data_IF_268552863492
#
_entry.id   IF_268552863492
#
_cell.length_a   1.000
_cell.length_b   1.000
_cell.length_c   1.000
_cell.angle_alpha   90.00
_cell.angle_beta   90.00
_cell.angle_gamma   90.00
#
_symmetry.space_group_name_H-M   'P 1'
#
loop_
_entity.id
_entity.type
_entity.pdbx_description
1 polymer ?
#
# COMPACT_ATOMS: atom_id res chain seq x y z
N UNK A 1 3.05 -6.72 -4.28
CA UNK A 1 1.82 -7.64 -4.32
C UNK A 1 0.46 -6.13 -3.66
N UNK A 2 -0.57 -6.03 -4.33
CA UNK A 2 -1.28 -4.63 -4.42
C UNK A 2 -0.87 -3.58 -4.56
N UNK A 3 0.60 -3.23 -5.03
CA UNK A 3 1.09 -1.92 -5.19
C UNK A 3 2.29 -1.79 -6.16
N UNK A 4 2.52 -3.16 -6.53
CA UNK A 4 2.91 -3.67 -8.22
C UNK A 4 2.92 -2.48 -9.40
N UNK A 5 1.67 -2.74 -9.73
CA UNK A 5 1.25 -1.52 -10.93
C UNK A 5 1.92 -0.09 -10.78
N UNK A 6 1.76 0.56 -9.36
CA UNK A 6 1.65 1.94 -9.01
C UNK A 6 3.30 1.72 -8.77
N UNK A 7 4.01 1.05 -8.51
CA UNK A 7 5.26 0.64 -8.41
C UNK A 7 5.87 1.00 -9.99
N UNK A 8 5.46 0.23 -10.45
CA UNK A 8 5.61 0.04 -12.00
C UNK A 8 5.04 1.26 -13.07
N UNK A 9 4.17 1.62 -12.45
CA UNK A 9 3.59 3.17 -13.23
C UNK A 9 4.41 4.29 -13.14
N UNK A 10 5.05 4.04 -11.37
CA UNK A 10 5.80 4.85 -11.28
C UNK A 10 7.27 5.41 -11.76
N UNK A 11 8.14 4.30 -12.30
CA UNK A 11 9.46 3.77 -12.67
C UNK A 11 8.64 4.02 -14.33
N UNK A 12 7.89 3.85 -14.99
CA UNK A 12 7.85 4.27 -16.43
C UNK A 12 7.83 5.86 -16.52
N UNK A 13 6.97 6.58 -15.80
CA UNK A 13 6.58 7.76 -15.93
C UNK A 13 8.18 8.72 -15.62
N UNK A 14 8.78 8.01 -14.06
CA UNK A 14 10.11 8.73 -13.95
C UNK A 14 11.53 8.46 -15.12
N UNK A 15 11.19 7.51 -16.39
CA UNK A 15 11.73 7.80 -17.20
C UNK A 15 11.36 8.04 -18.25
N UNK A 16 10.61 8.81 -18.06
CA UNK A 16 10.09 9.97 -19.32
C UNK A 16 9.02 9.11 -20.23
N UNK A 17 8.34 8.02 -20.15
CA UNK A 17 7.18 7.64 -20.67
C UNK A 17 6.08 7.91 -20.18
N UNK A 18 4.72 8.27 -20.88
CA UNK A 18 3.68 8.29 -20.99
C UNK A 18 3.02 7.10 -20.38
N UNK A 19 1.73 6.75 -19.68
CA UNK A 19 1.02 5.90 -19.59
C UNK A 19 -0.44 6.20 -19.65
N UNK A 20 -1.36 5.96 -20.94
CA UNK A 20 -2.47 5.84 -21.44
C UNK A 20 -3.30 4.77 -21.08
N UNK A 21 -5.10 5.23 -21.28
CA UNK A 21 -5.80 4.58 -20.71
C UNK A 21 -6.58 4.45 -21.93
N UNK A 22 -6.51 3.33 -22.84
CA UNK A 22 -7.28 3.37 -24.49
C UNK A 22 -9.22 3.48 -23.87
N UNK A 23 -9.92 4.70 -24.12
CA UNK A 23 -10.98 4.10 -23.67
C UNK A 23 -11.80 3.79 -24.53
N UNK A 24 -11.42 3.29 -25.67
CA UNK A 24 -12.30 2.70 -26.39
C UNK A 24 -12.25 0.91 -26.59
N UNK A 25 -10.91 0.34 -25.34
CA UNK A 25 -10.57 -0.67 -25.34
C UNK A 25 -11.41 -1.51 -24.36
N UNK A 26 -12.00 -2.66 -24.42
CA UNK A 26 -12.84 -2.78 -23.29
C UNK A 26 -12.32 -4.34 -22.82
N UNK A 27 -11.74 -4.85 -21.48
CA UNK A 27 -11.33 -6.24 -21.28
C UNK A 27 -12.08 -6.49 -20.21
N UNK A 28 -12.96 -7.75 -19.87
CA UNK A 28 -13.95 -8.20 -19.21
C UNK A 28 -12.86 -8.47 -18.30
N UNK A 29 -12.96 -8.27 -16.91
CA UNK A 29 -12.26 -9.23 -16.12
C UNK A 29 -13.26 -9.30 -14.55
N UNK A 30 -13.28 -10.53 -14.30
CA UNK A 30 -14.20 -11.22 -13.23
C UNK A 30 -14.20 -10.61 -12.32
N UNK A 31 -14.88 -9.80 -11.79
CA UNK A 31 -14.56 -8.80 -10.35
C UNK A 31 -15.13 -10.34 -9.53
N UNK A 32 -14.04 -10.02 -7.87
CA UNK A 32 -14.29 -10.81 -6.65
C UNK A 32 -15.21 -10.06 -5.86
N UNK A 33 -16.44 -9.51 -6.74
CA UNK A 33 -17.66 -9.33 -5.72
C UNK A 33 -18.74 -9.92 -5.28
N UNK A 34 -18.75 -11.48 -5.24
CA UNK A 34 -19.75 -12.87 -4.94
C UNK A 34 -19.00 -13.15 -3.51
N UNK A 35 -17.58 -12.78 -3.21
CA UNK A 35 -16.81 -13.34 -1.94
C UNK A 35 -17.56 -12.43 -0.65
N UNK A 36 -18.58 -13.01 0.09
CA UNK A 36 -20.21 -12.65 0.55
C UNK A 36 -19.53 -12.14 1.87
N UNK A 37 -17.85 -11.43 2.35
CA UNK A 37 -17.43 -10.99 3.46
C UNK A 37 -16.62 -9.96 3.30
N UNK A 38 -16.88 -9.16 2.28
CA UNK A 38 -16.11 -7.61 2.65
C UNK A 38 -14.63 -7.77 1.53
N UNK A 39 -14.82 -6.72 0.64
CA UNK A 39 -13.14 -6.58 0.12
C UNK A 39 -12.19 -6.84 0.18
N UNK A 40 -12.05 -7.04 1.37
CA UNK A 40 -10.46 -6.70 2.25
C UNK A 40 -10.34 -7.98 2.89
N UNK A 41 -9.31 -9.16 2.31
CA UNK A 41 -9.06 -10.74 3.34
C UNK A 41 -7.82 -9.86 4.25
N UNK A 42 -7.37 -10.65 4.93
CA UNK A 42 -6.03 -10.88 5.89
C UNK A 42 -5.03 -10.78 5.12
N UNK A 43 -4.77 -11.32 4.01
CA UNK A 43 -3.54 -11.24 2.91
C UNK A 43 -3.75 -9.75 2.33
N UNK A 44 -4.60 -9.23 1.45
CA UNK A 44 -4.69 -8.14 1.29
C UNK A 44 -4.89 -7.14 2.26
N UNK A 45 -4.71 -6.87 2.81
CA UNK A 45 -4.94 -6.17 4.26
C UNK A 45 -3.46 -6.04 4.56
N UNK A 46 -2.65 -6.65 4.85
CA UNK A 46 -0.82 -6.99 5.23
C UNK A 46 -0.62 -6.61 3.79
N UNK A 47 -0.76 -7.20 2.95
CA UNK A 47 0.56 -6.87 1.89
C UNK A 47 -0.27 -5.44 1.28
N UNK A 48 -1.17 -4.91 1.34
CA UNK A 48 -1.50 -3.49 0.94
C UNK A 48 -0.75 -2.34 1.35
N UNK A 49 -0.60 -2.47 2.75
CA UNK A 49 -0.43 -1.84 3.90
C UNK A 49 1.10 -1.75 3.57
N UNK A 50 2.08 -3.24 3.79
CA UNK A 50 2.98 -3.08 3.98
C UNK A 50 3.72 -2.61 2.33
N UNK A 51 3.15 -2.80 0.86
CA UNK A 51 3.74 -2.17 -0.03
C UNK A 51 3.34 -0.59 -0.64
N UNK A 52 2.20 -0.46 0.80
CA UNK A 52 2.34 1.18 0.33
C UNK A 52 3.05 2.11 1.57
N UNK A 53 3.93 1.43 2.02
CA UNK A 53 4.72 2.57 3.21
C UNK A 53 6.10 2.30 2.51
N UNK A 54 6.43 1.00 2.37
CA UNK A 54 7.49 0.63 1.34
C UNK A 54 7.73 1.69 0.30
N UNK A 55 6.45 1.68 -0.96
CA UNK A 55 6.89 2.84 -2.03
C UNK A 55 6.72 4.15 -1.34
N UNK A 56 5.84 4.47 -0.30
CA UNK A 56 5.81 6.03 0.45
C UNK A 56 7.22 6.30 0.62
N UNK A 57 7.85 4.86 1.16
CA UNK A 57 9.46 5.53 1.81
C UNK A 57 10.35 5.68 0.75
N UNK A 58 10.85 4.83 -0.03
CA UNK A 58 11.54 4.34 -1.17
C UNK A 58 11.65 5.24 -2.38
N UNK A 59 10.18 5.44 -2.59
CA UNK A 59 10.32 6.10 -4.11
C UNK A 59 9.85 7.55 -3.96
N UNK A 60 9.39 7.98 -2.82
CA UNK A 60 8.94 9.52 -2.94
C UNK A 60 9.65 10.54 -2.46
N UNK A 61 10.15 11.56 -2.89
CA UNK A 61 11.10 12.42 -2.72
C UNK A 61 10.93 13.20 -0.76
N UNK A 62 11.69 13.92 -0.19
CA UNK A 62 11.19 13.76 1.17
C UNK A 62 9.94 14.86 2.00
N UNK A 63 9.81 15.61 1.10
CA UNK A 63 8.55 16.64 1.74
C UNK A 63 7.16 15.58 1.30
N UNK A 64 7.32 15.00 0.05
CA UNK A 64 6.26 13.63 -0.53
C UNK A 64 5.73 13.22 0.22
N UNK A 65 7.25 12.53 0.80
CA UNK A 65 6.87 11.28 1.69
C UNK A 65 6.48 11.55 3.10
N UNK A 66 7.23 12.90 3.70
CA UNK A 66 6.62 13.38 5.14
C UNK A 66 5.03 13.34 4.95
N UNK A 67 4.55 13.85 4.15
CA UNK A 67 3.08 14.68 3.87
C UNK A 67 2.10 13.20 3.17
N UNK A 68 2.57 12.05 2.74
CA UNK A 68 1.94 11.09 2.63
C UNK A 68 1.75 10.10 3.84
N UNK A 69 2.95 10.05 4.91
CA UNK A 69 3.12 9.24 6.07
C UNK A 69 2.38 10.04 6.71
N UNK A 70 2.40 11.12 6.99
CA UNK A 70 1.45 12.12 8.05
C UNK A 70 -0.25 11.34 7.63
N UNK A 71 -0.37 11.84 6.14
CA UNK A 71 -1.55 11.41 5.35
C UNK A 71 -2.54 10.39 5.89
N UNK A 72 -1.29 9.15 5.31
CA UNK A 72 -1.66 7.79 6.37
C UNK A 72 -1.99 7.93 7.17
N UNK A 73 -1.29 7.95 8.27
CA UNK A 73 -1.92 7.90 9.54
C UNK A 73 -3.07 8.96 10.27
N UNK A 74 -3.27 9.94 9.72
CA UNK A 74 -3.96 10.52 9.63
C UNK A 74 -5.58 10.15 9.69
N UNK A 75 -5.53 9.16 8.38
CA UNK A 75 -6.75 8.60 7.83
C UNK A 75 -6.85 7.23 8.75
N UNK A 76 -6.27 7.25 9.32
CA UNK A 76 -6.50 5.06 9.59
C UNK A 76 -7.13 5.09 10.89
N UNK A 77 -7.12 6.26 11.85
CA UNK A 77 -8.26 5.71 13.12
C UNK A 77 -9.54 5.53 12.36
N UNK A 78 -10.18 6.42 11.86
CA UNK A 78 -11.64 6.43 10.91
C UNK A 78 -11.59 5.08 10.46
N UNK A 79 -10.90 4.60 9.60
CA UNK A 79 -11.21 3.36 9.25
C UNK A 79 -11.24 1.94 9.95
N UNK A 80 -9.97 2.05 10.70
CA UNK A 80 -9.83 1.46 12.14
C UNK A 80 -10.98 1.48 12.89
N UNK A 81 -11.46 2.58 13.33
CA UNK A 81 -12.60 2.66 14.07
C UNK A 81 -13.75 1.63 13.06
N UNK A 82 -13.89 2.11 12.02
CA UNK A 82 -14.98 1.50 11.12
C UNK A 82 -14.91 -0.22 10.82
N UNK A 83 -13.95 -0.65 10.66
CA UNK A 83 -13.72 -2.04 10.64
C UNK A 83 -13.61 -2.90 12.41
N UNK A 84 -13.35 -1.87 13.12
CA UNK A 84 -13.89 -2.94 14.46
C UNK A 84 -15.62 -2.44 14.65
N UNK A 85 -16.14 -1.66 14.53
CA UNK A 85 -17.09 -1.75 14.55
C UNK A 85 -18.24 -3.06 13.50
N UNK A 86 -17.46 -2.86 12.37
CA UNK A 86 -17.94 -4.48 12.02
C UNK A 86 -17.15 -6.05 12.57
N UNK A 87 -16.70 -5.74 13.83
CA UNK A 87 -15.68 -6.89 14.16
C UNK A 87 -14.69 -7.51 13.18
N UNK A 88 -14.13 -6.91 12.29
CA UNK A 88 -13.53 -7.02 11.38
C UNK A 88 -11.94 -6.88 11.55
N UNK A 89 -11.36 -7.22 13.18
CA UNK A 89 -10.02 -6.65 14.00
C UNK A 89 -8.92 -6.74 13.00
N UNK A 90 -9.47 -9.06 12.98
CA UNK A 90 -8.31 -9.07 11.99
C UNK A 90 -7.31 -8.06 10.88
N UNK A 91 -8.21 -7.36 10.72
CA UNK A 91 -7.69 -6.23 9.35
C UNK A 91 -7.03 -5.53 9.94
N UNK A 92 -7.61 -4.68 10.93
CA UNK A 92 -6.69 -4.02 11.99
C UNK A 92 -5.07 -4.45 12.15
N UNK A 93 -5.70 -5.87 12.84
CA UNK A 93 -3.93 -6.04 13.48
C UNK A 93 -2.96 -6.36 11.75
N UNK A 94 -3.85 -6.96 10.70
CA UNK A 94 -2.61 -6.87 9.81
C UNK A 94 -1.91 -5.86 9.05
N UNK A 95 -2.90 -4.65 9.03
CA UNK A 95 -2.35 -3.79 8.66
C UNK A 95 -1.16 -2.81 9.55
N UNK A 96 -1.50 -2.88 10.81
CA UNK A 96 -0.63 -2.58 11.83
C UNK A 96 0.42 -3.15 11.14
N UNK A 97 0.63 -4.73 11.39
CA UNK A 97 1.59 -5.63 11.10
C UNK A 97 2.64 -5.27 10.01
N UNK A 98 1.77 -5.34 8.78
CA UNK A 98 2.40 -4.71 7.95
C UNK A 98 3.02 -3.37 7.73
N UNK A 99 2.46 -2.71 8.26
CA UNK A 99 3.08 -1.18 8.52
C UNK A 99 4.54 -1.10 9.49
N UNK A 100 4.95 -1.79 10.40
CA UNK A 100 5.49 -1.96 10.85
C UNK A 100 6.54 -2.97 10.81
N UNK A 101 6.01 -4.00 10.08
CA UNK A 101 7.13 -4.84 9.37
C UNK A 101 7.92 -4.09 7.84
N UNK A 102 7.29 -3.28 7.42
CA UNK A 102 7.99 -2.39 6.38
C UNK A 102 8.61 -1.17 6.92
N UNK A 103 8.43 -0.61 7.90
CA UNK A 103 9.54 0.13 8.84
C UNK A 103 11.07 -0.83 9.52
N UNK A 104 10.85 -1.58 9.77
CA UNK A 104 11.48 -2.77 10.10
C UNK A 104 12.90 -3.05 9.06
N UNK A 105 11.85 -3.34 8.33
CA UNK A 105 12.88 -3.82 7.40
C UNK A 105 13.61 -3.08 6.90
N UNK A 106 13.10 -1.77 6.45
CA UNK A 106 13.88 -0.11 6.22
C UNK A 106 14.85 -0.20 7.30
N UNK A 107 14.78 -0.41 8.80
CA UNK A 107 15.74 -0.29 9.28
C UNK A 107 16.79 -1.12 9.18
N UNK A 108 16.76 -2.10 9.22
CA UNK A 108 17.50 -3.38 9.30
C UNK A 108 18.54 -2.78 7.58
N UNK A 109 18.01 -2.77 6.23
CA UNK A 109 18.32 -1.87 5.41
C UNK A 109 19.50 -0.98 6.02
N UNK A 110 18.73 0.12 6.28
CA UNK A 110 19.68 1.17 6.87
C UNK A 110 20.95 0.66 7.82
N UNK A 111 20.76 -0.04 8.65
CA UNK A 111 21.75 -0.98 9.70
C UNK A 111 23.02 -1.30 8.52
N UNK A 112 22.47 -2.08 7.55
CA UNK A 112 23.43 -3.03 6.64
C UNK A 112 24.19 -2.10 5.67
N UNK A 113 23.63 -1.02 5.11
CA UNK A 113 24.15 0.16 4.56
C UNK A 113 25.41 0.77 5.25
N UNK A 114 25.19 0.80 6.89
CA UNK A 114 26.58 1.58 7.47
C UNK A 114 27.39 0.51 7.62
N UNK A 115 27.45 -1.01 7.58
CA UNK A 115 28.36 -1.41 7.54
C UNK A 115 29.29 -1.42 6.22
N UNK A 116 28.89 -1.27 5.31
CA UNK A 116 29.89 -1.14 4.26
C UNK A 116 30.16 0.13 3.28
#
# INVERSE_FOLDING_TARGET
MYVEDLDYSYKVWKAGYKLYRVGNSEVWHKVGASSGDGEVSEFSAYWSMRGRVKFLSSKLPFFKKVTSIIFLILTRPIRFFYFYLKGKNFIVNNQIKGFLDALCEKYKNSLAGRVL
#
